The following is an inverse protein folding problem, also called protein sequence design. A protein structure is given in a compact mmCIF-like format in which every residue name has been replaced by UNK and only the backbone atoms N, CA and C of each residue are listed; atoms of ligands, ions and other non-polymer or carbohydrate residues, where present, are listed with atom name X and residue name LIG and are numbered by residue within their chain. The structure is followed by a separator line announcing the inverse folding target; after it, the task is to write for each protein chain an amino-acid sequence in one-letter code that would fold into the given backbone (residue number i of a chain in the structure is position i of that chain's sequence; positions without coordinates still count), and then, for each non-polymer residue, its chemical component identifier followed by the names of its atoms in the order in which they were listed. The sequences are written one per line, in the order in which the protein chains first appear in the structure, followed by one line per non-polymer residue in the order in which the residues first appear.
data_IF_794938061309
#
_entry.id   IF_794938061309
#
_cell.length_a   1.000
_cell.length_b   1.000
_cell.length_c   1.000
_cell.angle_alpha   90.00
_cell.angle_beta   90.00
_cell.angle_gamma   90.00
#
_symmetry.space_group_name_H-M   'P 1'
#
loop_
_entity.id
_entity.type
_entity.pdbx_description
1 polymer ?
#
# COMPACT_ATOMS: atom_id res chain seq x y z
N UNK A 1 -6.43 -4.49 24.01
CA UNK A 1 -7.36 -3.91 22.67
C UNK A 1 -8.37 -4.78 22.01
N UNK A 2 -9.84 -4.49 21.88
CA UNK A 2 -10.45 -5.28 21.50
C UNK A 2 -10.55 -5.60 19.82
N UNK A 3 -10.93 -6.70 20.21
CA UNK A 3 -11.14 -7.07 18.33
C UNK A 3 -12.29 -7.40 18.19
N UNK A 4 -12.42 -6.19 17.05
CA UNK A 4 -13.97 -6.22 16.56
C UNK A 4 -14.11 -7.41 15.71
N UNK A 5 -14.37 -8.57 16.30
CA UNK A 5 -14.85 -9.94 15.62
C UNK A 5 -16.11 -9.37 14.80
N UNK A 6 -15.72 -9.38 13.37
CA UNK A 6 -16.72 -8.89 12.41
C UNK A 6 -17.90 -10.27 12.77
N UNK A 7 -19.16 -9.57 13.49
CA UNK A 7 -20.01 -10.36 13.11
C UNK A 7 -20.46 -11.02 11.79
N UNK A 8 -20.34 -12.11 11.91
CA UNK A 8 -21.16 -13.05 10.80
C UNK A 8 -22.48 -12.75 10.48
N UNK A 9 -22.65 -11.53 9.51
CA UNK A 9 -24.53 -11.82 9.17
C UNK A 9 -24.69 -12.77 8.51
N UNK A 10 -25.59 -13.12 8.81
CA UNK A 10 -26.16 -14.53 8.12
C UNK A 10 -26.59 -13.54 6.34
N UNK A 11 -25.98 -12.96 5.95
CA UNK A 11 -26.34 -12.40 5.01
C UNK A 11 -25.42 -13.01 3.70
N UNK A 12 -26.38 -13.40 2.56
CA UNK A 12 -25.04 -13.69 1.58
C UNK A 12 -24.08 -12.57 0.97
N UNK A 13 -22.81 -12.98 0.76
CA UNK A 13 -22.02 -12.22 0.21
C UNK A 13 -22.22 -12.02 -0.64
N UNK A 14 -22.44 -9.84 -1.22
CA UNK A 14 -22.41 -9.57 -2.62
C UNK A 14 -21.45 -8.47 -2.95
N UNK A 15 -21.62 -8.42 -4.23
CA UNK A 15 -20.61 -7.59 -4.76
C UNK A 15 -20.91 -6.25 -4.32
N UNK A 16 -20.05 -5.60 -4.71
CA UNK A 16 -20.12 -4.08 -4.44
C UNK A 16 -19.50 -3.38 -5.16
N UNK A 17 -19.65 -1.68 -5.24
CA UNK A 17 -18.89 -0.61 -6.15
C UNK A 17 -18.00 0.00 -5.04
N UNK A 18 -16.84 0.20 -5.38
CA UNK A 18 -16.01 1.32 -4.41
C UNK A 18 -15.23 2.38 -5.98
N UNK A 19 -15.11 3.25 -4.65
CA UNK A 19 -14.47 4.37 -5.21
C UNK A 19 -12.69 4.47 -5.02
N UNK A 20 -12.27 5.25 -6.31
CA UNK A 20 -10.16 5.50 -5.39
C UNK A 20 -10.27 6.95 -5.51
N UNK A 21 -11.33 7.51 -5.00
CA UNK A 21 -11.29 9.17 -5.02
C UNK A 21 -10.31 8.91 -3.48
N UNK A 22 -9.00 9.54 -4.04
CA UNK A 22 -8.29 9.70 -2.71
C UNK A 22 -7.60 11.38 -2.97
N UNK A 23 -7.66 12.33 -1.87
CA UNK A 23 -6.72 13.21 -1.85
C UNK A 23 -5.06 13.30 -2.49
N UNK A 24 -4.95 14.14 -3.39
CA UNK A 24 -3.88 14.67 -3.94
C UNK A 24 -2.93 15.05 -2.58
N UNK A 25 -1.69 14.96 -2.40
CA UNK A 25 -0.71 15.33 -0.95
C UNK A 25 0.34 16.41 -1.67
N UNK A 26 0.02 17.31 -1.04
CA UNK A 26 1.08 18.63 -1.14
C UNK A 26 2.78 18.12 -0.86
N UNK A 27 2.38 17.10 0.37
CA UNK A 27 3.86 16.41 1.51
C UNK A 27 3.39 15.33 1.72
N UNK A 28 3.93 14.35 1.85
CA UNK A 28 4.06 13.11 2.58
C UNK A 28 3.07 12.00 1.83
N UNK A 29 2.21 11.10 2.57
CA UNK A 29 1.62 10.57 1.49
C UNK A 29 0.78 10.22 2.70
N UNK A 30 -0.95 9.55 2.02
CA UNK A 30 -1.79 8.57 1.93
C UNK A 30 -2.05 7.79 2.05
N UNK A 31 -2.74 6.80 3.10
CA UNK A 31 -2.65 5.59 2.26
C UNK A 31 -4.83 5.13 2.56
N UNK A 32 -5.26 5.02 1.96
CA UNK A 32 -6.65 4.71 1.93
C UNK A 32 -6.83 2.99 1.57
N UNK A 33 -8.14 2.44 2.67
CA UNK A 33 -8.55 1.63 2.29
C UNK A 33 -9.77 1.50 1.48
N UNK A 34 -9.81 1.07 0.49
CA UNK A 34 -11.24 1.52 -0.54
C UNK A 34 -12.06 0.41 -0.61
N UNK A 35 -11.46 -1.07 -0.39
CA UNK A 35 -11.95 -2.16 -0.50
C UNK A 35 -11.40 -3.61 0.27
N UNK A 36 -12.20 -4.38 0.94
CA UNK A 36 -11.92 -5.24 1.15
C UNK A 36 -12.85 -6.99 1.10
N UNK A 37 -12.13 -7.47 1.03
CA UNK A 37 -12.62 -8.85 1.76
C UNK A 37 -11.84 -9.68 2.99
N UNK A 38 -12.29 -10.92 3.32
CA UNK A 38 -11.56 -12.00 4.45
C UNK A 38 -10.07 -12.34 3.80
N UNK A 39 -10.04 -11.80 2.27
CA UNK A 39 -8.67 -12.21 1.86
C UNK A 39 -7.73 -11.38 1.17
N UNK A 40 -8.75 -10.84 0.71
CA UNK A 40 -8.33 -9.31 -0.53
C UNK A 40 -8.64 -7.77 0.11
N UNK A 41 -7.94 -7.03 0.24
CA UNK A 41 -7.44 -5.51 0.23
C UNK A 41 -7.12 -4.54 -0.68
N UNK A 42 -7.64 -3.82 -0.50
CA UNK A 42 -7.11 -2.88 -2.18
C UNK A 42 -7.13 -1.76 -0.98
N UNK A 43 -5.61 -0.51 -1.59
CA UNK A 43 -5.61 0.41 -0.97
C UNK A 43 -5.25 1.37 -2.50
N UNK A 44 -5.68 2.71 -2.47
CA UNK A 44 -5.38 3.52 -3.23
C UNK A 44 -3.97 4.55 -2.25
N UNK A 45 -2.55 4.15 -2.37
CA UNK A 45 -1.77 5.29 -1.58
C UNK A 45 -1.47 6.46 -3.21
N UNK A 46 -1.22 7.40 -2.52
CA UNK A 46 -0.77 8.99 -3.03
C UNK A 46 0.54 9.00 -2.06
N UNK A 47 2.09 9.41 -2.40
CA UNK A 47 2.89 10.08 -2.34
C UNK A 47 3.59 11.31 -3.19
N UNK A 48 3.67 12.12 -2.46
CA UNK A 48 4.36 13.40 -2.77
C UNK A 48 5.14 13.23 -2.89
N UNK A 49 6.40 12.60 -1.93
CA UNK A 49 7.64 12.55 -2.23
C UNK A 49 7.85 10.76 -1.17
N UNK A 50 9.00 10.78 -1.81
CA UNK A 50 9.45 9.21 -0.92
C UNK A 50 8.58 7.85 -1.13
N UNK A 51 8.37 7.10 -0.26
CA UNK A 51 7.93 6.10 0.06
C UNK A 51 8.17 5.17 0.99
N UNK A 52 8.19 3.97 0.88
CA UNK A 52 8.83 2.78 2.36
C UNK A 52 10.17 3.09 2.10
N UNK A 53 10.86 3.70 3.31
CA UNK A 53 12.37 3.97 2.77
C UNK A 53 13.19 2.36 3.21
N UNK A 54 12.56 1.64 4.16
CA UNK A 54 13.28 0.52 4.32
C UNK A 54 12.86 -0.86 3.61
N UNK A 55 13.86 -1.42 3.33
CA UNK A 55 13.68 -3.26 2.72
C UNK A 55 13.38 -4.08 3.77
N UNK A 56 11.99 -4.19 3.16
CA UNK A 56 11.26 -5.64 4.50
C UNK A 56 10.75 -6.62 3.26
N UNK A 57 10.17 -7.42 4.29
CA UNK A 57 9.12 -8.49 3.36
C UNK A 57 8.06 -8.63 4.25
N UNK A 58 6.88 -9.11 3.63
CA UNK A 58 5.62 -9.52 4.01
C UNK A 58 5.61 -10.95 4.17
N UNK A 59 5.41 -11.91 5.10
CA UNK A 59 5.60 -13.37 5.57
C UNK A 59 4.16 -14.31 5.10
N UNK A 60 3.30 -13.69 5.10
CA UNK A 60 2.08 -14.23 4.85
C UNK A 60 0.99 -13.45 3.93
N UNK A 61 1.80 -12.46 3.10
CA UNK A 61 0.61 -11.56 2.19
C UNK A 61 1.65 -11.93 0.97
N UNK A 62 0.81 -11.46 -0.38
CA UNK A 62 1.27 -11.30 -1.61
C UNK A 62 1.12 -9.57 -1.81
N UNK A 63 1.46 -8.89 -2.28
CA UNK A 63 1.29 -7.88 -2.91
C UNK A 63 1.75 -7.61 -4.20
N UNK A 64 0.64 -6.78 -4.84
CA UNK A 64 0.74 -5.92 -6.39
C UNK A 64 0.78 -4.42 -6.38
N UNK A 65 1.43 -3.97 -6.78
CA UNK A 65 1.13 -2.39 -7.01
C UNK A 65 0.79 -2.04 -8.39
N UNK A 66 -0.02 -0.92 -8.40
CA UNK A 66 -0.21 -0.41 -10.06
C UNK A 66 -0.03 0.70 -10.26
N UNK A 67 0.79 1.03 -11.09
CA UNK A 67 1.05 2.68 -11.01
C UNK A 67 -0.30 3.66 -11.82
N UNK A 68 -0.78 4.36 -11.38
CA UNK A 68 -1.93 4.96 -12.10
C UNK A 68 -1.61 6.32 -12.89
N UNK A 69 -0.91 6.83 -11.78
CA UNK A 69 0.19 8.16 -12.24
C UNK A 69 1.50 8.49 -11.71
N UNK A 70 2.74 8.99 -11.99
CA UNK A 70 3.53 9.22 -11.78
C UNK A 70 4.60 8.47 -12.39
N UNK A 71 5.44 7.77 -11.37
CA UNK A 71 7.03 6.60 -11.49
C UNK A 71 7.08 6.62 -10.23
N UNK A 72 7.44 5.09 -10.32
CA UNK A 72 7.97 4.51 -8.94
C UNK A 72 9.37 3.83 -9.29
N UNK A 73 9.99 3.90 -8.19
CA UNK A 73 11.57 2.29 -7.92
C UNK A 73 10.84 1.98 -7.25
N UNK A 74 11.21 0.72 -7.41
CA UNK A 74 10.74 -0.51 -6.39
C UNK A 74 12.46 -1.31 -6.68
N UNK A 75 13.44 -1.30 -5.16
CA UNK A 75 14.33 -1.92 -4.45
C UNK A 75 14.13 -3.64 -4.04
N UNK A 76 15.27 -4.15 -4.56
CA UNK A 76 15.15 -5.42 -3.72
C UNK A 76 16.54 -5.54 -2.52
N UNK A 77 16.53 -6.15 -1.77
CA UNK A 77 17.59 -6.53 -0.89
C UNK A 77 19.25 -6.34 -1.09
N UNK A 78 19.49 -6.53 -2.52
CA UNK A 78 20.57 -5.87 -3.37
C UNK A 78 20.80 -4.83 -3.74
N UNK A 79 20.10 -4.14 -3.64
CA UNK A 79 19.91 -2.78 -4.23
C UNK A 79 19.67 -2.32 -5.90
N UNK A 80 18.94 -3.86 -6.23
CA UNK A 80 18.55 -3.73 -7.41
C UNK A 80 17.26 -2.93 -7.79
N UNK A 81 17.47 -1.63 -8.66
CA UNK A 81 16.33 -0.90 -8.90
C UNK A 81 15.42 -1.44 -10.16
N UNK A 82 14.19 -1.06 -9.98
CA UNK A 82 13.17 -1.93 -11.10
C UNK A 82 12.00 -0.44 -11.11
N UNK A 83 12.18 -0.26 -12.44
CA UNK A 83 11.31 1.39 -12.64
C UNK A 83 9.64 0.94 -13.10
N UNK A 84 8.61 1.20 -12.02
CA UNK A 84 7.32 1.14 -12.56
C UNK A 84 6.82 2.11 -13.03
N UNK A 85 6.55 2.39 -14.69
CA UNK A 85 5.85 3.74 -15.07
C UNK A 85 4.15 3.26 -14.99
N UNK A 86 3.83 4.48 -15.18
CA UNK A 86 2.52 4.98 -15.54
C UNK A 86 1.92 3.45 -16.03
N UNK A 87 0.72 2.80 -15.88
CA UNK A 87 -0.03 1.56 -16.07
C UNK A 87 0.97 0.24 -16.28
N UNK A 88 1.70 0.14 -15.79
CA UNK A 88 2.69 -0.77 -15.27
C UNK A 88 2.38 -1.44 -13.86
N UNK A 89 2.80 -2.61 -13.54
CA UNK A 89 2.20 -3.21 -12.11
C UNK A 89 3.68 -4.13 -11.61
N UNK A 90 3.94 -4.01 -10.71
CA UNK A 90 4.94 -4.87 -9.56
C UNK A 90 4.25 -5.98 -9.10
N UNK A 91 4.60 -7.27 -9.43
CA UNK A 91 4.08 -8.56 -8.23
C UNK A 91 5.40 -8.79 -7.10
N UNK A 92 5.02 -8.75 -6.37
CA UNK A 92 5.90 -8.76 -4.81
C UNK A 92 5.01 -10.11 -4.15
N UNK A 93 5.56 -11.37 -4.19
CA UNK A 93 5.31 -12.20 -3.69
C UNK A 93 5.67 -12.51 -2.39
N UNK A 94 4.73 -12.96 -1.23
CA UNK A 94 5.22 -13.10 -0.05
C UNK A 94 6.70 -13.79 0.47
N UNK A 95 7.44 -13.37 1.29
CA UNK A 95 9.04 -13.80 1.62
C UNK A 95 9.72 -13.04 0.67
N UNK A 96 8.91 -12.20 -0.34
CA UNK A 96 10.33 -11.25 -1.54
C UNK A 96 10.28 -9.87 -0.52
N UNK A 97 11.58 -9.42 -0.66
CA UNK A 97 12.42 -8.31 -0.19
C UNK A 97 11.79 -7.08 -0.78
N UNK A 98 11.59 -6.18 -0.29
CA UNK A 98 11.52 -4.69 -1.34
C UNK A 98 11.37 -3.31 -0.48
N UNK A 99 11.10 -2.51 -1.11
CA UNK A 99 11.02 -1.08 -0.72
C UNK A 99 10.74 -0.41 -1.92
N UNK A 100 10.05 0.60 -2.26
CA UNK A 100 9.61 1.60 -3.29
C UNK A 100 9.93 2.57 -3.28
N UNK A 101 10.09 3.81 -3.80
CA UNK A 101 9.89 5.40 -3.62
C UNK A 101 9.21 6.22 -4.81
N UNK A 102 8.90 7.26 -4.46
CA UNK A 102 7.98 8.15 -5.64
C UNK A 102 9.62 9.01 -6.30
N UNK A 103 10.03 8.28 -7.68
CA UNK A 103 11.13 8.82 -8.43
C UNK A 103 10.79 9.58 -9.19
N UNK A 104 9.84 10.11 -9.65
CA UNK A 104 8.18 10.99 -10.94
C UNK A 104 8.67 12.25 -10.16
N UNK A 105 8.30 13.44 -11.00
CA UNK A 105 8.10 14.75 -10.59
C UNK A 105 7.05 15.26 -9.83
N UNK A 106 6.18 14.50 -9.50
CA UNK A 106 4.56 14.90 -9.31
C UNK A 106 4.40 13.78 -7.92
N UNK A 107 3.02 13.63 -8.13
CA UNK A 107 2.56 12.77 -6.76
C UNK A 107 2.50 11.37 -7.67
N UNK A 108 2.90 10.35 -6.96
CA UNK A 108 3.13 9.17 -7.19
C UNK A 108 1.13 8.49 -7.21
N UNK A 109 0.66 7.74 -7.81
CA UNK A 109 -1.04 7.46 -7.44
C UNK A 109 -0.68 5.89 -7.74
N UNK A 110 -0.82 4.75 -6.93
CA UNK A 110 -0.58 3.83 -6.95
C UNK A 110 -1.90 3.12 -6.22
N UNK A 111 -2.44 1.89 -6.91
CA UNK A 111 -3.60 1.02 -6.22
C UNK A 111 -2.17 -0.16 -5.50
N UNK A 112 -2.44 -0.45 -4.54
CA UNK A 112 -1.74 -1.98 -3.58
C UNK A 112 -2.65 -2.17 -3.94
N UNK A 113 -2.80 -3.55 -3.84
CA UNK A 113 -3.52 -5.12 -4.20
C UNK A 113 -2.88 -5.56 -2.98
N UNK A 114 -3.16 -6.30 -2.00
CA UNK A 114 -2.87 -7.32 -0.68
C UNK A 114 -3.51 -8.22 -0.66
N UNK A 115 -3.19 -9.67 -0.83
CA UNK A 115 -4.05 -10.95 -0.24
C UNK A 115 -3.35 -11.81 0.24
N UNK A 116 -4.05 -12.48 1.44
CA UNK A 116 -3.48 -12.71 2.44
C UNK A 116 -3.77 -14.79 2.80
N UNK A 117 -3.50 -15.49 3.93
CA UNK A 117 -4.07 -16.63 4.15
C UNK A 117 -5.24 -16.74 4.61
N UNK A 118 -6.00 -17.41 4.44
CA UNK A 118 -7.55 -17.03 5.58
C UNK A 118 -7.75 -16.88 6.60
N UNK A 119 -7.66 -16.14 7.46
CA UNK A 119 -8.19 -15.87 8.67
C UNK A 119 -7.12 -14.86 9.62
N UNK A 120 -5.77 -14.67 8.41
CA UNK A 120 -4.64 -13.74 9.32
C UNK A 120 -5.18 -12.52 9.49
N UNK A 121 -4.65 -11.76 10.05
CA UNK A 121 -4.77 -10.18 10.06
C UNK A 121 -4.14 -9.73 9.01
N UNK A 122 -4.70 -8.76 8.27
CA UNK A 122 -4.44 -7.94 7.22
C UNK A 122 -3.21 -7.08 7.80
N UNK A 123 -1.90 -7.11 7.06
CA UNK A 123 -0.97 -6.54 7.63
C UNK A 123 -0.04 -6.37 9.21
N UNK A 124 -0.70 -7.52 9.34
CA UNK A 124 -0.25 -7.54 10.84
C UNK A 124 1.56 -6.73 11.13
N UNK A 125 1.82 -6.30 11.85
CA UNK A 125 3.10 -5.20 12.05
C UNK A 125 4.22 -6.75 12.23
N UNK A 126 3.47 -7.38 13.02
CA UNK A 126 4.44 -9.13 13.37
C UNK A 126 5.16 -9.70 12.43
N UNK A 127 4.43 -9.80 11.16
CA UNK A 127 4.48 -10.20 9.76
C UNK A 127 5.28 -9.37 9.27
N UNK A 128 5.90 -7.91 9.05
CA UNK A 128 6.69 -7.47 7.90
C UNK A 128 8.32 -7.57 8.96
N UNK A 129 8.98 -7.93 8.14
CA UNK A 129 10.22 -8.64 8.48
C UNK A 129 11.87 -7.43 7.76
N UNK A 130 12.58 -6.74 8.56
CA UNK A 130 13.55 -6.55 7.65
C UNK A 130 14.71 -8.17 7.23
N UNK A 131 15.49 -7.75 6.77
CA UNK A 131 16.56 -8.67 6.19
C UNK A 131 17.37 -9.49 7.06
N UNK A 132 17.52 -8.78 8.50
CA UNK A 132 18.01 -9.52 9.69
C UNK A 132 17.09 -10.33 10.47
N UNK A 133 15.89 -10.43 10.18
CA UNK A 133 14.45 -11.09 10.68
C UNK A 133 13.53 -10.17 12.05
N UNK A 134 14.84 -8.86 11.91
CA UNK A 134 13.55 -7.95 12.88
C UNK A 134 12.62 -7.26 12.21
N UNK A 135 11.27 -7.63 13.62
CA UNK A 135 10.23 -6.84 12.69
C UNK A 135 10.39 -5.16 12.51
N UNK A 136 9.83 -5.25 11.58
CA UNK A 136 9.69 -3.62 10.74
C UNK A 136 7.57 -3.32 10.73
N UNK A 137 7.79 -2.43 12.27
CA UNK A 137 6.39 -1.78 12.12
C UNK A 137 5.95 -1.11 11.30
N UNK A 138 4.74 -0.75 10.87
CA UNK A 138 4.46 -0.29 9.92
C UNK A 138 4.07 1.19 10.28
N UNK A 139 4.09 1.90 11.58
CA UNK A 139 4.28 2.82 12.11
C UNK A 139 5.66 3.30 12.08
N UNK A 140 6.64 2.64 12.35
CA UNK A 140 7.97 2.88 12.05
C UNK A 140 8.01 4.35 11.38
N UNK A 141 8.98 5.15 12.25
CA UNK A 141 9.95 6.62 11.78
C UNK A 141 10.73 6.51 10.53
N UNK A 142 11.07 5.60 10.46
CA UNK A 142 12.30 5.22 9.80
C UNK A 142 11.65 4.83 8.17
N UNK A 143 10.31 4.48 8.09
CA UNK A 143 9.60 3.79 6.84
C UNK A 143 8.90 4.73 6.69
N UNK A 144 8.66 6.04 7.27
CA UNK A 144 8.06 7.29 6.78
C UNK A 144 8.69 7.94 6.32
N UNK A 145 7.59 8.79 5.06
CA UNK A 145 7.57 10.02 4.66
C UNK A 145 7.72 11.33 5.34
N UNK A 146 8.07 12.51 5.16
CA UNK A 146 7.69 13.09 6.02
C UNK A 146 5.77 13.38 6.74
N UNK A 147 5.12 14.21 7.42
CA UNK A 147 4.29 14.75 7.92
C UNK A 147 3.37 14.91 6.41
N UNK A 148 1.69 14.24 6.80
CA UNK A 148 1.34 14.20 5.77
C UNK A 148 0.79 15.68 5.38
N UNK A 149 0.28 16.29 4.07
CA UNK A 149 -0.22 17.52 4.35
C UNK A 149 -0.94 17.39 2.56
N UNK A 150 -2.45 17.42 2.46
CA UNK A 150 -3.17 17.03 1.30
C UNK A 150 -2.93 18.80 0.51
N UNK A 151 -3.55 18.43 -0.81
CA UNK A 151 -3.45 19.56 -1.51
C UNK A 151 -5.23 19.95 -1.80
N UNK A 152 -5.68 21.06 -0.98
CA UNK A 152 -6.78 21.64 -0.68
C UNK A 152 -7.85 21.24 -1.70
N UNK A 153 -9.19 20.50 -1.86
CA UNK A 153 -10.29 20.47 -2.62
C UNK A 153 -9.57 19.59 -4.24
N UNK A 154 -7.87 18.51 -4.09
CA UNK A 154 -7.56 18.12 -5.25
C UNK A 154 -7.92 16.87 -5.00
N UNK A 155 -8.20 16.00 -5.63
CA UNK A 155 -8.61 14.37 -5.67
C UNK A 155 -8.41 13.78 -6.96
N UNK A 156 -7.46 12.54 -6.43
CA UNK A 156 -7.55 11.80 -7.84
C UNK A 156 -8.90 10.86 -7.72
N UNK A 157 -9.13 10.67 -9.04
CA UNK A 157 -10.53 9.85 -9.56
C UNK A 157 -11.74 10.91 -8.86
N UNK A 158 -11.58 12.26 -8.53
CA UNK A 158 -12.46 12.93 -8.52
C UNK A 158 -14.07 12.39 -8.45
N UNK A 159 -14.22 12.31 -9.85
CA UNK A 159 -15.16 12.11 -10.56
C UNK A 159 -16.02 10.56 -10.23
N UNK A 160 -15.13 10.24 -9.44
CA UNK A 160 -15.75 8.17 -8.90
C UNK A 160 -16.33 8.25 -7.98
N UNK A 161 -16.84 9.86 -7.41
CA UNK A 161 -17.35 10.18 -6.18
C UNK A 161 -16.93 10.68 -5.00
#
# INVERSE_FOLDING_TARGET
MQSTARKQTDEKPKAYVYSLKTPYMKQGRVTQLVAETENMWIHTKINAEGGENEIHTHLDEDHSFIVLEGEMSVFDETGREMKVKQYQGVMIPKGAYYRYLNTGSGNLVVIRIGAGVKGQPQGGEEMRVRPDGKPLPSGSIENKTLPPIEMPGKFFAESAG
#
